data_IF_497031413890
#
_entry.id   IF_497031413890
#
_cell.length_a   1.000
_cell.length_b   1.000
_cell.length_c   1.000
_cell.angle_alpha   90.00
_cell.angle_beta   90.00
_cell.angle_gamma   90.00
#
_symmetry.space_group_name_H-M   'P 1'
#
loop_
_entity.id
_entity.type
_entity.pdbx_description
1 polymer ?
#
# COMPACT_ATOMS: atom_id res chain seq x y z
N UNK A 1 -32.23 -29.62 -15.58
CA UNK A 1 -30.95 -28.84 -16.15
C UNK A 1 -30.76 -27.69 -16.08
N UNK A 2 -31.82 -26.85 -14.56
CA UNK A 2 -31.16 -25.88 -13.90
C UNK A 2 -30.53 -25.41 -12.93
N UNK A 3 -30.03 -26.74 -12.20
CA UNK A 3 -29.15 -27.44 -11.10
C UNK A 3 -27.56 -26.59 -11.15
N UNK A 4 -27.32 -27.07 -12.82
CA UNK A 4 -25.88 -26.92 -12.73
C UNK A 4 -25.31 -25.69 -13.20
N UNK A 5 -26.66 -24.67 -13.69
CA UNK A 5 -26.08 -23.35 -14.10
C UNK A 5 -25.70 -22.14 -12.64
N UNK A 6 -26.57 -22.57 -11.71
CA UNK A 6 -26.26 -21.74 -10.45
C UNK A 6 -24.92 -22.23 -9.82
N UNK A 7 -24.48 -23.54 -10.14
CA UNK A 7 -23.15 -23.76 -9.64
C UNK A 7 -22.06 -23.16 -10.38
N UNK A 8 -22.11 -23.43 -11.83
CA UNK A 8 -21.35 -22.49 -12.40
C UNK A 8 -21.21 -21.34 -12.60
N UNK A 9 -22.12 -20.92 -11.98
CA UNK A 9 -22.45 -19.17 -12.04
C UNK A 9 -21.69 -19.05 -10.22
N UNK A 10 -21.82 -19.47 -9.47
CA UNK A 10 -20.94 -20.14 -8.02
C UNK A 10 -19.77 -19.86 -7.97
N UNK A 11 -19.13 -20.50 -8.98
CA UNK A 11 -17.28 -20.57 -9.29
C UNK A 11 -17.14 -19.43 -10.05
N UNK A 12 -17.61 -18.96 -10.44
CA UNK A 12 -17.41 -17.52 -11.41
C UNK A 12 -16.94 -16.27 -10.22
N UNK A 13 -17.09 -16.39 -9.03
CA UNK A 13 -17.11 -15.86 -8.63
C UNK A 13 -16.31 -15.75 -7.00
N UNK A 14 -15.74 -17.24 -7.37
CA UNK A 14 -14.56 -17.87 -5.89
C UNK A 14 -13.41 -17.29 -6.44
N UNK A 15 -12.89 -16.07 -6.88
CA UNK A 15 -11.51 -15.49 -7.22
C UNK A 15 -11.63 -13.94 -7.15
N UNK A 16 -12.41 -13.75 -6.36
CA UNK A 16 -12.43 -11.95 -5.42
C UNK A 16 -10.72 -12.50 -4.65
N UNK A 17 -9.90 -12.87 -5.25
CA UNK A 17 -8.39 -12.93 -4.31
C UNK A 17 -7.85 -11.05 -3.70
N UNK A 18 -9.03 -10.78 -2.92
CA UNK A 18 -8.72 -9.72 -1.96
C UNK A 18 -6.33 -10.05 -1.42
N UNK A 19 -5.85 -9.37 -2.25
CA UNK A 19 -4.69 -9.50 -1.64
C UNK A 19 -4.85 -8.30 -0.19
N UNK A 20 -4.86 -9.09 1.07
CA UNK A 20 -5.39 -8.75 2.23
C UNK A 20 -3.50 -7.88 2.41
N UNK A 21 -3.71 -6.59 2.46
CA UNK A 21 -2.41 -5.90 3.06
C UNK A 21 -2.36 -6.07 3.70
N UNK A 22 -0.67 -6.35 4.88
CA UNK A 22 -1.02 -6.16 5.98
C UNK A 22 -0.33 -4.67 6.73
N UNK A 23 -1.16 -3.85 6.92
CA UNK A 23 -0.98 -2.26 7.58
C UNK A 23 0.20 -2.38 8.40
N UNK A 24 0.52 -3.56 9.50
CA UNK A 24 1.49 -3.35 10.50
C UNK A 24 2.48 -3.42 10.03
N UNK A 25 3.28 -4.27 8.88
CA UNK A 25 4.46 -4.62 8.72
C UNK A 25 3.74 -4.95 7.00
N UNK A 26 4.79 -4.16 5.59
CA UNK A 26 4.78 -4.06 4.74
C UNK A 26 5.84 -2.99 4.00
N UNK A 27 6.70 -3.55 3.09
CA UNK A 27 7.17 -3.50 2.38
C UNK A 27 6.75 -2.80 0.82
N UNK A 28 6.09 -1.66 0.28
CA UNK A 28 5.66 -1.69 -1.18
C UNK A 28 6.12 -0.96 -2.20
N UNK A 29 6.62 -1.30 -3.35
CA UNK A 29 7.42 -0.65 -4.20
C UNK A 29 6.95 -0.25 -5.45
N UNK A 30 6.53 1.06 -5.54
CA UNK A 30 5.92 1.63 -6.20
C UNK A 30 6.55 2.49 -7.35
N UNK A 31 6.42 2.82 -9.04
CA UNK A 31 6.62 3.30 -9.50
C UNK A 31 5.42 4.10 -10.17
N UNK A 32 5.95 5.57 -9.57
CA UNK A 32 4.98 6.84 -10.08
C UNK A 32 5.18 7.65 -10.39
N UNK A 33 4.18 8.63 -11.52
CA UNK A 33 5.24 9.90 -12.44
C UNK A 33 5.58 10.86 -11.15
N UNK A 34 6.68 11.79 -11.72
CA UNK A 34 7.66 12.76 -10.87
C UNK A 34 8.67 12.20 -10.67
N UNK A 35 8.10 11.31 -9.46
CA UNK A 35 9.35 10.88 -8.33
C UNK A 35 10.08 9.24 -9.17
N UNK A 36 9.46 8.94 -9.61
CA UNK A 36 9.79 7.17 -10.36
C UNK A 36 9.75 6.33 -8.76
N UNK A 37 10.65 5.59 -8.57
CA UNK A 37 10.26 4.50 -7.45
C UNK A 37 10.13 5.51 -6.25
N UNK A 38 9.31 4.77 -5.87
CA UNK A 38 8.79 5.37 -4.09
C UNK A 38 8.93 3.79 -3.06
N UNK A 39 9.69 3.74 -2.51
CA UNK A 39 9.89 2.42 -1.20
C UNK A 39 8.43 3.27 -0.59
N UNK A 40 7.58 2.43 0.42
CA UNK A 40 7.06 2.77 1.33
C UNK A 40 6.68 1.75 2.33
N UNK A 41 7.62 2.02 3.48
CA UNK A 41 7.24 1.07 4.63
C UNK A 41 6.32 0.72 5.71
N UNK A 42 5.29 0.32 5.72
CA UNK A 42 4.50 -0.20 7.12
C UNK A 42 4.94 -0.55 8.47
N UNK A 43 5.32 0.19 9.28
CA UNK A 43 5.66 -0.62 10.38
C UNK A 43 4.47 -0.42 11.76
N UNK A 44 4.56 -1.25 12.56
CA UNK A 44 3.49 -1.36 13.66
C UNK A 44 3.44 -0.09 13.98
N UNK A 45 2.34 0.17 15.03
CA UNK A 45 1.72 1.29 15.51
C UNK A 45 1.62 2.45 15.16
N UNK A 46 1.06 2.41 13.64
CA UNK A 46 0.91 2.78 12.65
C UNK A 46 1.63 3.97 12.48
N UNK A 47 3.37 3.62 12.34
CA UNK A 47 4.34 4.62 11.98
C UNK A 47 4.68 4.13 10.35
N UNK A 48 4.52 4.72 9.44
CA UNK A 48 4.92 5.09 7.89
C UNK A 48 6.09 5.58 7.37
N UNK A 49 6.91 5.37 6.80
CA UNK A 49 8.36 6.09 5.68
C UNK A 49 8.38 5.79 4.34
N UNK A 50 8.37 6.64 3.69
CA UNK A 50 8.58 6.64 2.29
C UNK A 50 10.23 7.21 2.21
N UNK A 51 10.93 6.75 1.04
CA UNK A 51 11.96 6.84 0.28
C UNK A 51 11.56 6.97 -1.32
N UNK A 52 12.04 8.21 -2.00
CA UNK A 52 12.51 8.52 -3.43
C UNK A 52 13.75 8.96 -4.00
N UNK A 53 14.05 8.46 -5.01
CA UNK A 53 15.29 8.97 -5.84
C UNK A 53 16.38 8.58 -4.86
N UNK A 54 17.67 9.68 -4.34
CA UNK A 54 18.57 9.37 -4.40
C UNK A 54 18.85 9.25 -2.56
N UNK A 55 17.93 10.39 -1.96
CA UNK A 55 18.23 10.90 -0.53
C UNK A 55 17.45 11.50 -0.32
N UNK A 56 15.78 11.38 -0.70
CA UNK A 56 14.77 11.82 -0.43
C UNK A 56 14.14 11.15 0.75
N UNK A 57 13.84 10.91 1.79
CA UNK A 57 12.81 10.80 3.16
C UNK A 57 11.42 11.31 3.43
N UNK A 58 10.70 10.57 3.80
CA UNK A 58 9.38 11.02 5.09
C UNK A 58 9.43 10.24 5.79
N UNK A 59 8.44 10.51 6.93
CA UNK A 59 7.59 9.70 7.87
C UNK A 59 5.99 10.02 7.58
N UNK A 60 5.22 9.25 8.02
CA UNK A 60 3.63 9.55 8.35
C UNK A 60 3.68 8.67 9.79
N UNK A 61 2.39 8.67 9.93
CA UNK A 61 1.71 8.35 11.16
C UNK A 61 -0.42 7.59 10.64
N UNK A 62 -0.48 6.73 11.40
CA UNK A 62 -1.81 6.70 11.02
C UNK A 62 -2.12 6.33 9.57
N UNK A 63 -3.63 5.94 9.44
CA UNK A 63 -4.38 5.97 8.21
C UNK A 63 -5.71 6.26 8.28
N UNK A 64 -6.00 6.69 7.35
CA UNK A 64 -7.53 6.69 7.20
C UNK A 64 -8.49 6.06 6.16
N UNK A 65 -9.65 5.20 6.53
CA UNK A 65 -10.17 4.52 5.20
C UNK A 65 -11.97 5.20 4.95
N UNK A 66 -11.99 5.59 3.83
CA UNK A 66 -12.91 6.07 2.94
C UNK A 66 -13.58 4.98 2.27
N UNK A 67 -14.59 4.41 2.51
CA UNK A 67 -14.96 3.15 1.35
C UNK A 67 -13.79 2.35 1.37
N UNK A 68 -13.98 1.87 0.04
CA UNK A 68 -12.65 1.17 -0.78
C UNK A 68 -11.09 1.41 -0.29
N UNK A 69 -11.30 3.00 -0.34
CA UNK A 69 -9.91 3.08 -0.17
C UNK A 69 -9.16 3.47 1.23
N UNK A 70 -7.86 3.34 1.20
CA UNK A 70 -7.03 3.45 2.27
C UNK A 70 -6.21 4.64 2.14
N UNK A 71 -5.67 5.55 2.96
CA UNK A 71 -5.04 6.72 2.63
C UNK A 71 -4.02 6.74 3.81
N UNK A 72 -3.08 6.96 3.36
CA UNK A 72 -1.62 7.19 4.44
C UNK A 72 -0.80 8.17 3.89
N UNK A 73 -1.35 9.07 5.03
CA UNK A 73 -0.40 10.46 4.45
C UNK A 73 0.81 10.32 5.38
N UNK A 74 1.79 11.63 4.87
CA UNK A 74 3.07 11.44 5.03
C UNK A 74 3.20 12.87 5.59
N UNK A 75 4.44 13.65 6.73
CA UNK A 75 4.46 14.48 7.22
C UNK A 75 4.38 15.96 5.98
N UNK A 76 4.88 15.69 4.59
CA UNK A 76 5.24 16.34 3.97
C UNK A 76 3.79 16.73 3.10
N UNK A 77 2.36 16.31 3.53
CA UNK A 77 0.99 16.19 3.35
C UNK A 77 1.30 15.40 2.16
N UNK A 78 1.52 14.31 1.37
CA UNK A 78 1.47 13.84 0.03
C UNK A 78 0.76 12.64 0.92
N UNK A 79 -0.35 11.65 0.12
CA UNK A 79 -0.68 10.26 0.97
C UNK A 79 -0.63 9.93 -0.67
N UNK A 80 -0.12 8.11 0.06
CA UNK A 80 -0.35 7.30 -0.66
C UNK A 80 -1.82 6.46 -0.46
N UNK A 81 -2.57 6.32 -1.80
CA UNK A 81 -3.80 6.01 -1.57
C UNK A 81 -4.20 4.22 -2.40
N UNK A 82 -4.49 3.32 -1.55
CA UNK A 82 -4.56 1.98 -1.72
C UNK A 82 -5.89 1.85 -2.15
N UNK A 83 -6.67 1.26 -3.05
CA UNK A 83 -8.13 1.20 -3.49
C UNK A 83 -7.90 -0.82 -3.04
N UNK A 84 -8.45 -0.95 -2.23
CA UNK A 84 -8.58 -2.43 -1.33
C UNK A 84 -9.67 -3.27 -2.56
N UNK A 85 -10.17 -2.94 -3.27
CA UNK A 85 -11.02 -3.80 -3.99
C UNK A 85 -10.03 -3.81 -5.35
N UNK A 86 -9.78 -3.71 -5.86
CA UNK A 86 -9.55 -3.35 -7.47
C UNK A 86 -7.97 -3.47 -7.36
N UNK A 87 -7.11 -3.74 -6.24
CA UNK A 87 -5.79 -3.60 -5.61
C UNK A 87 -4.75 -2.43 -6.36
N UNK A 88 -5.18 -1.12 -6.63
CA UNK A 88 -4.50 -0.32 -7.02
C UNK A 88 -3.59 0.58 -6.03
N UNK A 89 -2.96 1.18 -6.85
CA UNK A 89 -2.25 2.38 -6.07
C UNK A 89 -1.98 3.50 -7.08
N UNK A 90 -2.27 4.31 -6.16
CA UNK A 90 -2.65 5.94 -6.46
C UNK A 90 -1.18 6.94 -5.57
N UNK A 91 -0.72 7.62 -5.84
CA UNK A 91 -0.37 8.91 -5.63
C UNK A 91 -0.98 10.19 -5.13
N UNK A 92 -1.15 11.27 -4.38
CA UNK A 92 -1.51 12.32 -4.41
C UNK A 92 -0.39 13.56 -3.64
N UNK A 93 -0.03 13.94 -4.78
CA UNK A 93 1.09 15.41 -4.36
C UNK A 93 0.97 16.57 -4.10
N UNK A 94 1.15 16.69 -2.73
CA UNK A 94 0.47 17.75 -2.45
C UNK A 94 0.33 19.51 -2.92
N UNK A 95 2.39 19.08 -3.39
CA UNK A 95 2.39 20.80 -4.21
C UNK A 95 1.78 20.82 -4.89
N UNK A 96 1.52 20.28 -5.96
CA UNK A 96 1.13 20.21 -7.28
C UNK A 96 -0.29 20.03 -7.75
N UNK A 97 -0.90 19.28 -6.52
CA UNK A 97 -2.24 19.03 -5.76
C UNK A 97 -2.55 17.96 -7.17
N UNK A 98 -1.76 17.31 -7.48
CA UNK A 98 -2.44 16.25 -8.18
C UNK A 98 -2.27 14.24 -7.95
N UNK A 99 -3.26 14.03 -8.08
CA UNK A 99 -3.38 12.80 -8.02
C UNK A 99 -2.61 11.94 -9.25
N UNK A 100 -1.82 11.28 -9.19
CA UNK A 100 -1.31 10.04 -10.25
C UNK A 100 -1.14 8.42 -9.74
N UNK A 101 -1.88 7.87 -11.11
CA UNK A 101 -1.74 6.01 -10.33
C UNK A 101 -0.26 6.05 -10.87
N UNK A 102 -0.11 4.43 -9.66
CA UNK A 102 1.04 4.04 -9.86
C UNK A 102 1.08 2.57 -9.89
N UNK A 103 2.23 2.30 -10.15
CA UNK A 103 2.18 0.85 -10.53
C UNK A 103 3.30 0.45 -9.52
N UNK A 104 2.48 -0.50 -9.30
CA UNK A 104 3.14 -1.58 -8.16
C UNK A 104 4.21 -2.41 -8.29
N UNK A 105 5.50 -2.06 -8.05
CA UNK A 105 6.83 -2.88 -8.39
C UNK A 105 6.96 -4.30 -7.83
N UNK A 106 6.64 -4.05 -6.60
CA UNK A 106 6.50 -5.00 -5.20
C UNK A 106 6.14 -4.61 -4.61
N UNK A 107 5.16 -6.09 -3.54
CA UNK A 107 4.80 -5.91 -2.57
C UNK A 107 5.32 -7.32 -1.18
N UNK A 108 5.68 -6.58 -0.02
CA UNK A 108 6.30 -7.77 0.46
C UNK A 108 5.73 -7.67 2.46
N UNK A 109 5.03 -8.57 2.69
CA UNK A 109 4.82 -8.44 4.19
C UNK A 109 5.89 -8.87 4.98
N UNK A 110 6.47 -7.93 5.74
CA UNK A 110 7.95 -7.76 6.74
C UNK A 110 7.35 -7.98 7.66
N UNK A 111 8.47 -8.53 8.80
CA UNK A 111 8.54 -9.52 9.96
C UNK A 111 9.31 -9.21 11.13
N UNK A 112 9.03 -8.49 12.10
CA UNK A 112 10.40 -8.30 12.78
C UNK A 112 11.06 -9.40 13.05
N UNK A 113 12.32 -9.27 13.57
CA UNK A 113 13.48 -10.30 13.77
C UNK A 113 14.07 -9.64 15.34
N UNK A 114 14.36 -11.04 15.79
CA UNK A 114 14.64 -10.46 17.27
C UNK A 114 16.12 -10.30 17.14
N UNK A 115 16.35 -9.16 17.53
CA UNK A 115 17.26 -8.24 17.32
C UNK A 115 18.47 -8.27 18.81
N UNK A 116 19.73 -8.95 18.92
CA UNK A 116 20.53 -8.72 20.02
C UNK A 116 20.83 -7.14 20.28
N UNK A 117 20.99 -7.19 21.39
CA UNK A 117 20.91 -5.99 21.94
C UNK A 117 22.41 -6.27 22.47
N UNK A 118 23.18 -4.92 21.74
CA UNK A 118 24.70 -4.84 22.01
C UNK A 118 24.74 -3.88 23.38
N UNK A 119 25.79 -4.59 24.55
CA UNK A 119 26.14 -3.25 25.25
C UNK A 119 27.60 -2.87 24.64
N UNK A 120 27.59 -1.97 24.73
CA UNK A 120 28.92 -1.19 24.71
C UNK A 120 29.92 -1.50 25.87
#
# INVERSE_FOLDING_TARGET
>A
MMKYVVLLALSLFTSLSGWAFSLDNADIRLLCPQRGQIEVILHRYEHTQQSWGQHHFETGGGHVRRGPLLVIPFANLDQMIYHQTTGEFAYWYAETEKLVRCRLLSLTTTYPVDIPYYRE
#
